data_IF_667550481739
#
_entry.id   IF_667550481739
#
_cell.length_a   1.000
_cell.length_b   1.000
_cell.length_c   1.000
_cell.angle_alpha   90.00
_cell.angle_beta   90.00
_cell.angle_gamma   90.00
#
_symmetry.space_group_name_H-M   'P 1'
#
loop_
_entity.id
_entity.type
_entity.pdbx_description
1 polymer ?
#
# COMPACT_ATOMS: atom_id res chain seq x y z
N UNK A 1 45.72 24.17 53.65
CA UNK A 1 44.88 23.82 52.45
C UNK A 1 44.63 22.78 51.48
N UNK A 2 43.59 22.06 52.52
CA UNK A 2 43.74 20.66 52.01
C UNK A 2 42.04 20.35 52.98
N UNK A 3 41.46 20.70 52.68
CA UNK A 3 39.64 20.86 53.76
C UNK A 3 38.74 21.44 52.43
N UNK A 4 38.62 21.83 51.26
CA UNK A 4 37.68 22.39 50.27
C UNK A 4 37.48 21.31 49.24
N UNK A 5 38.31 19.89 49.22
CA UNK A 5 37.87 18.64 48.51
C UNK A 5 36.72 17.68 49.33
N UNK A 6 36.41 17.87 50.41
CA UNK A 6 35.54 17.08 51.32
C UNK A 6 34.20 16.83 50.83
N UNK A 7 33.55 18.76 50.74
CA UNK A 7 31.93 18.88 50.50
C UNK A 7 31.37 18.36 49.05
N UNK A 8 32.44 18.72 47.94
CA UNK A 8 32.15 18.48 46.70
C UNK A 8 31.87 17.01 46.17
N UNK A 9 32.08 15.98 47.25
CA UNK A 9 32.02 14.96 47.60
C UNK A 9 30.88 14.37 47.95
N UNK A 10 30.28 15.17 48.55
CA UNK A 10 29.33 14.77 49.60
C UNK A 10 27.86 14.84 48.62
N UNK A 11 27.64 16.01 47.47
CA UNK A 11 26.71 16.20 47.10
C UNK A 11 25.96 15.12 45.87
N UNK A 12 27.16 14.01 45.58
CA UNK A 12 26.95 13.00 44.22
C UNK A 12 26.54 11.45 44.92
N UNK A 13 26.00 11.70 46.08
CA UNK A 13 25.72 10.49 46.99
C UNK A 13 24.68 10.48 47.60
N UNK A 14 23.54 11.27 47.18
CA UNK A 14 22.25 11.51 47.66
C UNK A 14 21.08 12.05 45.99
N UNK A 15 21.18 10.87 45.51
CA UNK A 15 19.76 10.86 44.90
C UNK A 15 19.72 9.21 44.55
N UNK A 16 19.79 8.39 45.20
CA UNK A 16 19.42 6.93 44.68
C UNK A 16 17.80 7.52 44.89
N UNK A 17 17.11 6.54 44.67
CA UNK A 17 15.66 6.15 44.50
C UNK A 17 14.53 6.71 45.96
N UNK A 18 14.08 7.69 45.22
CA UNK A 18 12.67 7.31 45.68
C UNK A 18 11.34 7.76 44.89
N UNK A 19 10.61 6.63 44.45
CA UNK A 19 9.71 6.40 43.64
C UNK A 19 8.22 7.46 44.02
N UNK A 20 7.87 7.33 42.35
CA UNK A 20 6.56 8.68 42.29
C UNK A 20 6.84 9.79 41.67
N UNK A 21 7.30 10.01 40.40
CA UNK A 21 7.69 10.87 39.75
C UNK A 21 6.68 10.57 38.13
N UNK A 22 5.09 11.60 38.47
CA UNK A 22 4.45 12.14 36.92
C UNK A 22 4.66 11.31 35.60
N UNK A 23 3.58 11.02 35.60
CA UNK A 23 2.80 10.88 34.55
C UNK A 23 2.33 12.31 34.26
N UNK A 24 3.12 13.18 33.73
CA UNK A 24 3.00 14.34 32.80
C UNK A 24 3.91 15.38 32.22
N UNK A 25 4.46 14.72 30.71
CA UNK A 25 5.26 15.72 30.07
C UNK A 25 5.61 15.05 28.50
N UNK A 26 4.50 13.62 28.34
CA UNK A 26 5.00 13.52 26.99
C UNK A 26 3.59 13.76 25.78
N UNK A 27 2.68 14.96 26.19
CA UNK A 27 1.54 15.37 25.17
C UNK A 27 2.22 16.90 24.78
N UNK A 28 2.44 17.06 23.10
CA UNK A 28 2.47 18.17 22.84
C UNK A 28 3.76 18.04 21.94
N UNK A 29 4.52 17.11 21.42
CA UNK A 29 5.06 17.53 20.12
C UNK A 29 5.25 16.83 18.91
N UNK A 30 4.44 16.17 18.63
CA UNK A 30 3.90 15.87 17.48
C UNK A 30 3.44 15.73 16.40
N UNK A 31 3.34 17.82 16.49
CA UNK A 31 2.30 18.48 15.65
C UNK A 31 3.36 19.46 14.88
N UNK A 32 4.68 19.22 15.28
CA UNK A 32 5.76 20.23 14.45
C UNK A 32 7.00 19.63 14.33
N UNK A 33 7.17 18.37 12.92
CA UNK A 33 8.01 18.01 12.34
C UNK A 33 7.97 18.77 10.89
N UNK A 34 9.15 19.27 10.67
CA UNK A 34 9.92 20.34 9.39
C UNK A 34 8.68 19.67 8.38
N UNK A 35 7.88 20.18 8.03
CA UNK A 35 7.23 19.64 6.42
C UNK A 35 8.64 20.20 5.20
N UNK A 36 9.28 18.93 5.62
CA UNK A 36 10.75 19.38 4.28
C UNK A 36 10.16 18.86 3.01
N UNK A 37 10.43 19.51 2.03
CA UNK A 37 10.09 19.31 0.52
C UNK A 37 11.00 18.91 -0.02
N UNK A 38 10.96 17.94 -0.92
CA UNK A 38 11.64 17.56 -1.64
C UNK A 38 12.02 18.15 -2.69
N UNK A 39 13.44 18.72 -3.16
CA UNK A 39 14.15 19.16 -4.40
C UNK A 39 14.74 18.74 -5.17
N UNK A 40 14.88 18.79 -6.37
CA UNK A 40 15.32 17.80 -7.83
C UNK A 40 15.71 19.41 -8.44
N UNK A 41 16.58 18.88 -9.37
CA UNK A 41 17.33 19.61 -10.46
C UNK A 41 17.26 19.04 -11.82
N UNK A 42 16.02 18.02 -12.10
CA UNK A 42 15.04 17.86 -12.86
C UNK A 42 14.06 17.01 -12.88
N UNK A 43 13.39 16.40 -13.44
CA UNK A 43 12.25 15.27 -13.58
C UNK A 43 12.95 13.87 -13.83
N UNK A 44 13.93 14.01 -14.12
CA UNK A 44 14.80 12.98 -14.70
C UNK A 44 15.15 11.97 -13.11
N UNK A 45 15.91 13.77 -12.80
CA UNK A 45 16.20 12.88 -11.15
C UNK A 45 15.24 12.92 -9.84
N UNK A 46 13.99 13.69 -10.12
CA UNK A 46 12.84 12.99 -9.48
C UNK A 46 12.59 11.25 -9.77
N UNK A 47 12.50 11.39 -11.03
CA UNK A 47 12.08 9.42 -11.17
C UNK A 47 13.17 8.91 -10.51
N UNK A 48 14.44 8.87 -11.07
CA UNK A 48 15.19 8.33 -9.97
C UNK A 48 14.97 7.75 -9.05
N UNK A 49 15.15 9.12 -8.15
CA UNK A 49 14.40 8.98 -6.64
C UNK A 49 13.07 8.72 -5.82
N UNK A 50 12.15 8.31 -6.97
CA UNK A 50 10.65 8.04 -7.14
C UNK A 50 11.16 5.55 -7.18
N UNK A 51 12.01 5.59 -8.22
CA UNK A 51 12.63 4.21 -8.51
C UNK A 51 13.26 3.87 -6.93
N UNK A 52 14.22 4.35 -6.56
CA UNK A 52 15.16 4.14 -5.53
C UNK A 52 13.80 3.86 -4.12
N UNK A 53 12.80 4.92 -3.63
CA UNK A 53 12.08 4.62 -3.33
C UNK A 53 11.04 3.43 -2.87
N UNK A 54 10.86 3.25 -4.33
CA UNK A 54 9.97 1.88 -4.59
C UNK A 54 10.74 0.79 -4.07
N UNK A 55 11.99 0.78 -4.41
CA UNK A 55 12.61 -0.29 -4.65
C UNK A 55 13.17 -0.74 -2.95
N UNK A 56 12.87 0.16 -2.13
CA UNK A 56 12.90 0.12 -0.84
C UNK A 56 11.92 -0.23 -0.51
N UNK A 57 10.72 0.40 -0.24
CA UNK A 57 9.51 -0.42 -0.09
C UNK A 57 9.07 -1.85 -0.82
N UNK A 58 9.70 -1.78 -1.77
CA UNK A 58 9.50 -3.54 -2.18
C UNK A 58 10.04 -4.42 -0.89
N UNK A 59 11.38 -4.25 -0.98
CA UNK A 59 12.11 -4.75 0.25
C UNK A 59 11.86 -4.77 1.76
N UNK A 60 11.08 -3.89 2.25
CA UNK A 60 10.45 -3.86 3.50
C UNK A 60 9.17 -4.55 3.82
N UNK A 61 8.56 -4.93 2.62
CA UNK A 61 7.41 -5.48 2.12
C UNK A 61 7.87 -6.95 2.33
N UNK A 62 8.63 -7.85 1.54
CA UNK A 62 9.12 -9.00 1.51
C UNK A 62 9.75 -8.88 3.07
N UNK A 63 10.57 -8.04 3.61
CA UNK A 63 10.54 -8.60 4.86
C UNK A 63 9.74 -8.62 6.29
N UNK A 64 8.69 -7.57 6.14
CA UNK A 64 7.48 -7.22 6.91
C UNK A 64 6.77 -8.88 6.95
N UNK A 65 6.37 -9.31 5.80
CA UNK A 65 6.49 -10.84 5.11
C UNK A 65 6.33 -11.92 6.16
N UNK A 66 7.80 -11.71 5.90
CA UNK A 66 8.94 -12.93 5.89
C UNK A 66 8.67 -12.91 7.89
N UNK A 67 8.89 -11.88 8.20
CA UNK A 67 8.47 -11.87 9.87
C UNK A 67 7.31 -11.91 10.33
N UNK A 68 6.00 -11.82 9.55
CA UNK A 68 5.09 -12.03 9.69
C UNK A 68 4.60 -13.30 9.31
N UNK A 69 5.04 -14.03 8.73
CA UNK A 69 4.98 -15.73 8.58
C UNK A 69 5.50 -16.41 9.83
N UNK A 70 6.71 -15.35 9.87
CA UNK A 70 7.16 -16.33 11.30
C UNK A 70 7.03 -16.13 12.66
N UNK A 71 6.40 -15.19 13.04
CA UNK A 71 5.72 -14.96 14.06
C UNK A 71 4.45 -15.65 13.91
N UNK A 72 3.58 -16.03 13.26
CA UNK A 72 2.27 -16.46 13.43
C UNK A 72 2.66 -17.97 13.32
N UNK A 73 3.28 -18.45 12.15
CA UNK A 73 3.66 -19.64 12.75
C UNK A 73 3.98 -20.32 14.28
N UNK A 74 4.64 -19.55 14.80
CA UNK A 74 5.03 -19.72 16.22
C UNK A 74 3.95 -19.59 17.01
N UNK A 75 3.17 -18.94 16.92
CA UNK A 75 1.83 -18.66 17.72
C UNK A 75 0.84 -20.08 18.14
N UNK A 76 0.76 -20.98 17.15
CA UNK A 76 0.26 -21.67 17.18
C UNK A 76 -1.64 -21.79 17.29
N UNK A 77 -1.69 -21.26 17.17
CA UNK A 77 -3.48 -20.79 17.32
C UNK A 77 -4.08 -21.83 16.53
N UNK A 78 -4.57 -22.90 16.86
CA UNK A 78 -5.27 -23.99 16.12
C UNK A 78 -6.63 -23.31 16.57
N UNK A 79 -7.41 -22.38 15.48
CA UNK A 79 -8.28 -21.88 15.10
C UNK A 79 -8.84 -22.60 14.47
N UNK A 80 -10.46 -23.28 15.62
CA UNK A 80 -10.83 -25.10 14.81
C UNK A 80 -11.40 -24.52 13.45
N UNK A 81 -10.88 -25.44 12.64
CA UNK A 81 -11.47 -25.03 10.81
C UNK A 81 -13.02 -25.14 10.60
N UNK A 82 -13.73 -25.79 11.23
CA UNK A 82 -15.05 -25.72 11.64
C UNK A 82 -15.87 -25.11 12.55
N UNK A 83 -16.12 -24.06 12.48
CA UNK A 83 -17.06 -23.27 13.25
C UNK A 83 -18.33 -23.85 13.26
N UNK A 84 -19.22 -24.46 14.44
CA UNK A 84 -20.04 -24.37 14.10
C UNK A 84 -21.75 -23.65 15.01
N UNK A 85 -20.62 -22.73 15.87
CA UNK A 85 -21.89 -22.01 16.63
C UNK A 85 -21.05 -20.65 16.19
N UNK A 86 -22.20 -19.17 16.86
CA UNK A 86 -21.60 -17.99 17.07
C UNK A 86 -20.28 -17.11 17.22
N UNK A 87 -20.22 -17.81 18.89
CA UNK A 87 -19.23 -17.92 19.58
C UNK A 87 -17.66 -17.97 19.22
N UNK A 88 -18.10 -19.70 18.36
CA UNK A 88 -16.81 -20.41 17.93
C UNK A 88 -16.60 -19.43 16.36
N UNK A 89 -17.28 -18.86 15.66
CA UNK A 89 -17.10 -17.40 14.84
C UNK A 89 -16.19 -16.54 15.44
N UNK A 90 -16.91 -16.20 16.20
CA UNK A 90 -16.63 -14.89 17.48
C UNK A 90 -14.82 -14.66 17.53
N UNK A 91 -14.53 -15.84 18.42
CA UNK A 91 -13.28 -16.09 18.59
C UNK A 91 -11.92 -16.10 17.55
N UNK A 92 -12.83 -17.16 16.34
CA UNK A 92 -11.70 -16.97 15.23
C UNK A 92 -11.54 -15.48 14.65
N UNK A 93 -12.54 -14.81 14.01
CA UNK A 93 -12.66 -13.60 13.56
C UNK A 93 -11.67 -12.81 14.68
N UNK A 94 -11.57 -12.65 15.86
CA UNK A 94 -10.74 -12.24 17.17
C UNK A 94 -9.07 -12.40 16.28
N UNK A 95 -9.19 -13.72 16.53
CA UNK A 95 -7.64 -14.71 16.36
C UNK A 95 -7.29 -14.08 15.10
N UNK A 96 -8.05 -13.75 13.67
CA UNK A 96 -7.40 -13.25 12.34
C UNK A 96 -7.22 -11.86 12.76
N UNK A 97 -7.86 -11.14 13.14
CA UNK A 97 -7.79 -9.38 13.42
C UNK A 97 -6.69 -9.23 13.96
N UNK A 98 -6.30 -10.38 14.98
CA UNK A 98 -5.20 -10.08 16.31
C UNK A 98 -4.39 -10.35 15.16
N UNK A 99 -3.57 -10.88 14.39
CA UNK A 99 -3.09 -11.59 14.07
C UNK A 99 -2.66 -10.51 12.42
N UNK A 100 -3.89 -10.12 11.92
CA UNK A 100 -3.49 -8.74 10.68
C UNK A 100 -3.22 -7.77 11.64
N UNK A 101 -3.34 -7.03 13.11
CA UNK A 101 -2.48 -5.98 13.62
C UNK A 101 -1.06 -6.37 13.90
N UNK A 102 -0.43 -7.57 14.12
CA UNK A 102 0.80 -7.74 14.02
C UNK A 102 1.42 -7.21 12.66
N UNK A 103 0.89 -8.12 11.32
CA UNK A 103 0.97 -7.64 10.00
C UNK A 103 1.45 -5.90 10.10
N UNK A 104 0.18 -5.43 10.58
CA UNK A 104 -0.08 -3.78 9.86
C UNK A 104 0.83 -3.26 11.32
N UNK A 105 1.54 -3.76 12.53
CA UNK A 105 2.11 -2.99 13.27
C UNK A 105 3.97 -2.70 12.78
N UNK A 106 4.12 -4.26 12.33
CA UNK A 106 5.30 -4.29 10.94
C UNK A 106 5.39 -3.49 10.17
N UNK A 107 4.48 -3.40 9.31
CA UNK A 107 4.00 -1.95 8.13
C UNK A 107 4.06 -0.85 8.78
N UNK A 108 3.68 -0.32 9.75
CA UNK A 108 4.03 0.69 10.33
C UNK A 108 5.48 1.57 10.57
N UNK A 109 6.35 0.04 11.14
CA UNK A 109 7.50 0.19 11.92
C UNK A 109 8.43 0.39 10.72
N UNK A 110 7.74 -0.19 9.44
CA UNK A 110 8.34 0.03 8.14
C UNK A 110 8.35 1.21 7.37
N UNK A 111 7.01 1.92 7.74
CA UNK A 111 6.99 3.13 6.83
C UNK A 111 7.70 4.21 8.21
N UNK A 112 7.72 4.34 9.40
CA UNK A 112 8.68 5.18 9.95
C UNK A 112 9.68 5.03 9.94
N UNK A 113 10.58 4.00 9.57
CA UNK A 113 11.56 3.46 9.14
C UNK A 113 12.26 4.29 7.95
N UNK A 114 11.32 3.94 7.10
CA UNK A 114 11.95 4.80 5.60
C UNK A 114 11.37 6.07 6.02
N UNK A 115 10.50 6.85 6.41
CA UNK A 115 10.48 8.07 6.71
C UNK A 115 11.87 8.99 7.66
N UNK A 116 12.44 7.90 8.50
CA UNK A 116 13.21 8.71 9.11
C UNK A 116 14.23 8.33 8.34
N UNK A 117 14.45 7.67 7.46
CA UNK A 117 15.59 7.34 6.20
C UNK A 117 16.03 8.04 5.92
N UNK A 118 14.68 8.99 5.39
CA UNK A 118 14.46 9.58 3.58
C UNK A 118 14.59 11.09 4.59
N UNK A 119 14.13 11.14 5.78
CA UNK A 119 13.95 12.45 6.27
C UNK A 119 12.80 12.84 6.13
N UNK A 120 11.84 12.44 5.50
CA UNK A 120 10.87 13.09 4.85
C UNK A 120 9.44 12.46 4.82
N UNK A 121 8.72 12.59 4.90
CA UNK A 121 6.78 11.96 5.05
C UNK A 121 6.17 12.39 3.77
N UNK A 122 6.47 11.21 2.95
CA UNK A 122 5.38 11.93 1.82
C UNK A 122 3.93 11.55 2.06
N UNK A 123 2.84 11.78 1.37
CA UNK A 123 1.43 12.00 0.78
C UNK A 123 1.22 10.55 1.09
N UNK A 124 1.89 9.65 -0.12
CA UNK A 124 2.16 7.98 -0.02
C UNK A 124 2.07 7.72 1.29
N UNK A 125 2.72 7.88 1.77
CA UNK A 125 3.17 7.13 2.78
C UNK A 125 2.53 7.52 4.16
N UNK A 126 1.60 8.54 4.45
CA UNK A 126 0.19 8.54 4.66
C UNK A 126 -0.41 8.11 4.51
N UNK A 127 -1.09 8.01 3.27
CA UNK A 127 -2.06 6.96 2.88
C UNK A 127 -1.93 5.84 3.48
N UNK A 128 -0.44 4.67 3.06
CA UNK A 128 -0.12 3.68 3.44
C UNK A 128 -0.41 3.80 5.18
N UNK A 129 0.29 4.58 5.79
CA UNK A 129 0.06 4.64 6.87
C UNK A 129 -1.71 4.75 7.70
N UNK A 130 -2.55 5.09 7.24
CA UNK A 130 -4.21 5.14 7.57
C UNK A 130 -4.44 4.19 7.48
N UNK A 131 -4.03 3.37 6.14
CA UNK A 131 -4.83 1.64 5.64
C UNK A 131 -4.37 0.09 6.70
N UNK A 132 -2.80 1.01 7.63
CA UNK A 132 -2.37 0.16 8.35
C UNK A 132 -2.94 0.71 9.39
N UNK A 133 -3.66 1.82 10.07
CA UNK A 133 -3.54 2.58 11.42
C UNK A 133 -5.50 1.80 11.16
N UNK A 134 -5.76 1.78 10.05
CA UNK A 134 -7.81 1.42 10.44
C UNK A 134 -7.76 -0.35 11.06
N UNK A 135 -6.57 -1.02 11.29
CA UNK A 135 -6.54 -2.16 11.75
C UNK A 135 -6.28 -2.59 13.27
N UNK A 136 -4.75 -1.50 13.50
CA UNK A 136 -4.23 -0.79 14.55
C UNK A 136 -4.57 -0.23 15.80
N UNK A 137 -5.18 1.51 15.00
CA UNK A 137 -6.05 2.46 15.74
C UNK A 137 -6.51 3.44 14.76
N UNK A 138 -7.80 2.81 14.78
CA UNK A 138 -8.48 3.63 13.81
C UNK A 138 -8.84 4.96 14.24
N UNK A 139 -9.11 5.09 15.75
CA UNK A 139 -8.61 6.87 15.79
C UNK A 139 -7.72 7.67 15.02
N UNK A 140 -6.32 7.33 15.58
CA UNK A 140 -5.65 7.92 14.59
C UNK A 140 -5.94 8.18 13.37
N UNK A 141 -6.23 6.70 12.54
CA UNK A 141 -6.89 7.02 10.85
C UNK A 141 -7.79 7.99 10.47
N UNK A 142 -8.65 7.98 11.38
CA UNK A 142 -9.99 9.05 11.43
C UNK A 142 -9.00 10.21 11.45
N UNK A 143 -8.65 10.36 12.65
CA UNK A 143 -7.49 12.01 12.42
C UNK A 143 -7.01 12.52 11.46
N UNK A 144 -5.86 11.29 10.93
CA UNK A 144 -5.44 11.83 9.29
C UNK A 144 -5.68 11.87 8.48
N UNK A 145 -6.93 10.92 8.10
CA UNK A 145 -7.53 11.01 7.14
C UNK A 145 -8.74 12.30 7.17
N UNK A 146 -8.97 12.54 8.25
CA UNK A 146 -9.78 14.19 7.90
C UNK A 146 -8.37 15.08 7.76
N UNK A 147 -7.14 15.23 8.40
CA UNK A 147 -6.29 15.96 8.88
C UNK A 147 -5.56 16.40 6.84
N UNK A 148 -5.41 15.33 6.40
CA UNK A 148 -5.46 14.90 4.51
C UNK A 148 -6.04 14.82 3.55
N UNK A 149 -7.61 14.94 4.19
CA UNK A 149 -9.02 14.89 3.52
C UNK A 149 -8.77 15.33 1.75
N UNK A 150 -8.15 16.35 1.94
CA UNK A 150 -7.69 17.46 0.43
C UNK A 150 -7.38 16.64 -0.78
N UNK A 151 -6.06 15.66 -0.13
CA UNK A 151 -5.07 14.91 -0.85
C UNK A 151 -5.63 13.53 -0.72
N UNK A 152 -6.48 12.93 -0.26
CA UNK A 152 -7.05 11.57 -0.11
C UNK A 152 -8.20 11.36 -0.75
N UNK A 153 -8.18 10.15 -1.57
CA UNK A 153 -9.61 9.45 -1.80
C UNK A 153 -9.39 8.11 -1.22
N UNK A 154 -11.07 7.59 -0.35
CA UNK A 154 -11.43 6.42 0.26
C UNK A 154 -11.79 5.82 -1.15
N UNK A 155 -11.68 4.28 -1.29
CA UNK A 155 -12.29 3.65 -2.24
C UNK A 155 -13.72 2.84 -1.27
N UNK A 156 -14.91 3.17 -1.53
CA UNK A 156 -15.98 2.69 -1.22
C UNK A 156 -16.49 1.45 -1.34
N UNK A 157 -15.45 0.97 -1.64
CA UNK A 157 -16.17 -0.45 -1.91
C UNK A 157 -14.89 -1.71 -0.63
N UNK A 158 -14.03 -1.39 -1.07
CA UNK A 158 -13.16 -2.05 -0.56
C UNK A 158 -12.22 -1.11 1.20
N UNK A 159 -12.65 -0.09 1.37
CA UNK A 159 -12.36 1.06 2.35
C UNK A 159 -10.62 1.10 2.21
N UNK A 160 -9.90 1.11 0.81
CA UNK A 160 -8.27 1.35 0.79
C UNK A 160 -8.35 3.07 0.58
N UNK A 161 -7.37 3.87 1.37
CA UNK A 161 -7.25 4.96 1.22
C UNK A 161 -5.90 5.30 0.30
N UNK A 162 -6.14 5.83 -0.47
CA UNK A 162 -5.38 6.33 -1.63
C UNK A 162 -5.07 7.72 -2.23
N UNK A 163 -3.97 8.26 -2.55
CA UNK A 163 -4.13 9.90 -3.07
C UNK A 163 -4.89 10.41 -3.88
N UNK A 164 -4.92 11.48 -4.30
CA UNK A 164 -5.38 11.66 -5.14
C UNK A 164 -4.48 12.23 -6.62
N UNK A 165 -3.15 12.36 -6.05
CA UNK A 165 -1.97 11.63 -6.96
C UNK A 165 -2.05 10.53 -7.51
N UNK A 166 -1.04 10.30 -8.26
CA UNK A 166 -0.25 9.33 -8.62
C UNK A 166 0.52 8.02 -8.11
N UNK A 167 0.55 7.06 -7.30
CA UNK A 167 1.04 6.29 -6.83
C UNK A 167 2.66 6.20 -6.64
N UNK A 168 2.88 7.08 -8.00
CA UNK A 168 4.50 6.98 -7.95
C UNK A 168 5.20 8.58 -7.22
N UNK A 169 4.22 9.10 -8.24
CA UNK A 169 4.63 10.84 -8.02
C UNK A 169 4.87 11.28 -6.34
N UNK A 170 3.30 10.52 -5.92
CA UNK A 170 2.97 10.59 -4.19
C UNK A 170 3.80 10.18 -3.00
N UNK A 171 5.02 9.71 -3.58
CA UNK A 171 6.65 8.67 -3.11
C UNK A 171 6.87 10.74 -2.79
N UNK A 172 7.09 11.33 -3.66
CA UNK A 172 8.45 12.69 -3.06
C UNK A 172 7.73 14.19 -3.31
N UNK A 173 6.64 13.67 -3.38
CA UNK A 173 5.30 14.94 -2.66
C UNK A 173 5.20 15.08 -1.03
N UNK A 174 5.19 16.01 -0.61
CA UNK A 174 5.42 16.35 1.24
C UNK A 174 3.74 15.90 1.36
N UNK A 175 3.39 16.21 3.09
CA UNK A 175 2.30 16.31 3.19
C UNK A 175 1.19 17.30 2.81
N UNK A 176 1.63 18.42 2.28
CA UNK A 176 1.25 19.31 1.47
C UNK A 176 1.27 19.05 -0.02
N UNK A 177 1.26 18.10 -0.74
CA UNK A 177 1.30 17.81 -2.04
C UNK A 177 2.30 18.49 -2.66
N UNK A 178 3.47 18.90 -2.05
CA UNK A 178 4.52 19.59 -2.75
C UNK A 178 6.12 19.10 -2.88
N UNK A 179 6.75 19.05 -3.97
CA UNK A 179 7.73 19.17 -4.89
C UNK A 179 8.17 20.17 -5.02
N UNK A 180 10.13 19.96 -4.99
CA UNK A 180 10.50 21.37 -5.94
C UNK A 180 11.39 20.13 -7.38
N UNK A 181 11.19 21.16 -8.40
CA UNK A 181 11.60 20.81 -9.15
C UNK A 181 12.38 22.43 -10.09
N UNK A 182 14.02 22.13 -10.36
CA UNK A 182 14.62 23.55 -10.87
C UNK A 182 14.47 24.61 -9.78
N UNK A 183 13.83 24.47 -8.10
CA UNK A 183 13.50 25.57 -7.51
C UNK A 183 11.71 26.22 -7.41
N UNK A 184 11.23 25.09 -8.67
CA UNK A 184 9.80 25.79 -8.67
C UNK A 184 9.14 24.35 -8.21
N UNK A 185 8.14 25.09 -7.59
CA UNK A 185 6.99 24.40 -6.92
C UNK A 185 6.36 23.60 -8.17
N UNK A 186 5.86 22.43 -8.17
CA UNK A 186 5.41 21.16 -9.17
C UNK A 186 3.95 22.03 -9.68
N UNK A 187 3.49 22.34 -10.46
CA UNK A 187 2.03 22.47 -11.15
C UNK A 187 1.63 21.17 -11.30
N UNK A 188 0.50 20.83 -10.24
CA UNK A 188 0.30 19.39 -11.17
C UNK A 188 -1.20 19.81 -12.20
N UNK A 189 -1.67 20.92 -12.06
CA UNK A 189 -2.79 21.33 -13.48
C UNK A 189 -1.91 21.77 -14.33
N UNK A 190 -0.38 22.05 -14.70
CA UNK A 190 0.30 21.91 -15.61
C UNK A 190 0.64 20.22 -15.85
N UNK A 191 1.04 19.66 -14.81
CA UNK A 191 1.83 18.16 -14.84
C UNK A 191 0.67 17.28 -15.10
N UNK A 192 -0.44 16.98 -15.22
CA UNK A 192 -1.74 16.06 -15.71
C UNK A 192 -2.43 16.60 -16.18
N UNK A 193 -2.36 18.12 -16.62
CA UNK A 193 -3.63 18.79 -18.11
C UNK A 193 -2.94 19.40 -18.29
N UNK A 194 -2.52 18.85 -19.88
CA UNK A 194 -2.39 19.44 -21.01
C UNK A 194 -2.85 18.94 -22.41
N UNK A 195 -3.76 19.27 -22.93
CA UNK A 195 -3.56 19.31 -24.46
C UNK A 195 -3.12 20.61 -24.73
N UNK A 196 -1.62 20.09 -25.50
CA UNK A 196 -0.87 21.15 -26.42
C UNK A 196 0.40 21.45 -25.94
N UNK A 197 1.44 21.07 -26.42
CA UNK A 197 2.60 21.06 -26.08
C UNK A 197 3.49 21.48 -25.02
N UNK A 198 4.48 20.97 -24.34
CA UNK A 198 5.75 21.50 -23.76
C UNK A 198 6.52 20.18 -22.73
N UNK A 199 7.35 19.95 -23.19
CA UNK A 199 8.40 19.17 -22.14
C UNK A 199 8.07 17.90 -21.60
N UNK A 200 8.74 16.66 -22.06
CA UNK A 200 9.76 16.34 -21.60
C UNK A 200 9.88 15.20 -20.47
N UNK A 201 8.72 14.69 -20.15
CA UNK A 201 8.66 12.95 -19.66
C UNK A 201 7.62 11.77 -19.50
N UNK A 202 8.32 10.59 -19.65
CA UNK A 202 7.30 9.40 -19.44
C UNK A 202 6.23 9.08 -18.73
N UNK A 203 5.56 9.95 -18.57
CA UNK A 203 4.93 10.41 -17.32
C UNK A 203 3.82 9.43 -16.89
N UNK A 204 3.43 8.58 -15.89
CA UNK A 204 1.95 7.92 -15.52
C UNK A 204 0.80 9.18 -15.02
N UNK A 205 -0.46 9.42 -15.58
CA UNK A 205 -1.27 9.95 -15.02
C UNK A 205 -2.10 9.44 -14.14
N UNK A 206 -2.64 8.39 -14.78
CA UNK A 206 -3.89 7.95 -13.83
C UNK A 206 -4.35 6.17 -14.51
N UNK A 207 -5.04 5.33 -13.34
CA UNK A 207 -5.32 4.00 -14.05
C UNK A 207 -6.55 4.32 -14.42
N UNK A 208 -7.36 3.67 -15.32
CA UNK A 208 -8.30 3.51 -16.35
C UNK A 208 -8.84 2.47 -16.64
N UNK A 209 -10.26 2.43 -16.67
CA UNK A 209 -10.73 0.84 -17.86
C UNK A 209 -10.79 -0.58 -16.67
N UNK A 210 -10.44 0.08 -15.62
CA UNK A 210 -10.08 -0.95 -14.24
C UNK A 210 -11.31 -1.85 -14.22
N UNK A 211 -11.14 -3.01 -14.62
CA UNK A 211 -12.02 -4.20 -14.45
C UNK A 211 -11.53 -5.06 -13.72
N UNK A 212 -12.59 -5.79 -12.85
CA UNK A 212 -12.19 -7.17 -12.17
C UNK A 212 -12.93 -7.58 -11.31
N UNK A 213 -12.77 -8.81 -10.51
CA UNK A 213 -13.61 -9.32 -9.23
C UNK A 213 -13.04 -9.93 -8.34
N UNK A 214 -13.56 -10.83 -7.64
CA UNK A 214 -13.63 -11.70 -6.75
C UNK A 214 -12.87 -13.02 -7.43
N UNK A 215 -11.41 -12.90 -7.09
CA UNK A 215 -11.13 -14.40 -7.32
C UNK A 215 -11.12 -15.87 -7.34
N UNK A 216 -10.68 -15.37 -5.65
CA UNK A 216 -11.24 -16.66 -5.14
C UNK A 216 -11.99 -16.12 -3.87
N UNK A 217 -12.91 -16.85 -3.24
CA UNK A 217 -13.23 -16.41 -1.67
C UNK A 217 -13.14 -17.63 -0.75
N UNK A 218 -12.94 -17.61 0.60
CA UNK A 218 -13.02 -18.27 1.80
C UNK A 218 -13.57 -17.59 2.71
N UNK A 219 -14.21 -17.50 4.29
CA UNK A 219 -14.67 -16.79 5.20
C UNK A 219 -13.70 -15.95 5.95
N UNK A 220 -12.58 -16.30 5.50
CA UNK A 220 -11.46 -16.00 6.50
C UNK A 220 -10.86 -15.04 5.39
N UNK A 221 -10.71 -14.74 4.18
CA UNK A 221 -9.98 -14.60 3.41
C UNK A 221 -10.45 -14.61 1.82
N UNK A 222 -10.27 -13.41 1.45
CA UNK A 222 -10.43 -12.85 -0.18
C UNK A 222 -9.06 -12.89 -1.47
N UNK A 223 -9.47 -13.14 -2.43
CA UNK A 223 -8.32 -12.28 -3.81
C UNK A 223 -9.78 -12.17 -4.71
N UNK A 224 -8.70 -11.37 -5.07
CA UNK A 224 -9.18 -10.01 -6.11
C UNK A 224 -8.41 -10.33 -7.19
N UNK A 225 -8.93 -10.21 -8.16
CA UNK A 225 -8.10 -9.86 -9.63
C UNK A 225 -8.76 -8.61 -10.19
N UNK A 226 -7.63 -7.51 -11.09
CA UNK A 226 -8.36 -6.89 -11.70
C UNK A 226 -7.21 -6.68 -13.06
N UNK A 227 -7.76 -5.97 -13.85
CA UNK A 227 -6.87 -5.95 -15.25
C UNK A 227 -7.56 -4.12 -15.50
N UNK A 228 -6.37 -3.44 -16.34
CA UNK A 228 -7.09 -2.36 -16.75
C UNK A 228 -5.73 -1.47 -17.01
N UNK A 229 -5.31 -0.06 -17.82
CA UNK A 229 -4.54 0.22 -18.50
C UNK A 229 -3.83 1.99 -17.31
N UNK A 230 -3.04 2.29 -17.41
CA UNK A 230 -1.88 3.21 -17.05
C UNK A 230 -2.37 4.28 -17.87
N UNK A 231 -2.79 5.41 -18.34
CA UNK A 231 -2.70 6.65 -19.17
C UNK A 231 -1.27 7.18 -18.96
N UNK A 232 -0.50 7.45 -19.97
CA UNK A 232 0.97 7.79 -20.11
C UNK A 232 1.11 8.84 -21.09
N UNK A 233 2.04 9.81 -20.84
CA UNK A 233 2.45 10.85 -22.13
C UNK A 233 4.36 10.69 -22.19
N UNK A 234 4.28 10.29 -23.29
CA UNK A 234 5.48 10.50 -23.84
C UNK A 234 6.22 11.88 -24.07
N UNK A 235 7.49 12.47 -24.56
CA UNK A 235 7.94 13.57 -23.94
C UNK A 235 7.72 14.55 -25.56
N UNK A 236 7.55 14.10 -26.72
CA UNK A 236 6.37 14.85 -27.31
C UNK A 236 5.22 15.62 -26.81
N UNK A 237 4.81 14.91 -25.55
CA UNK A 237 3.13 15.36 -24.78
C UNK A 237 2.22 14.18 -25.74
N UNK A 238 2.83 12.80 -26.26
CA UNK A 238 1.72 12.14 -27.17
C UNK A 238 1.42 10.99 -25.85
N UNK A 239 -0.52 10.74 -25.89
CA UNK A 239 -0.73 9.97 -24.25
C UNK A 239 -0.46 8.72 -25.51
N UNK A 240 0.38 7.55 -24.60
CA UNK A 240 0.32 6.34 -24.90
C UNK A 240 -0.36 5.56 -23.35
N UNK A 241 -0.58 4.52 -23.62
CA UNK A 241 -1.00 3.42 -22.52
C UNK A 241 -0.16 2.37 -22.34
N UNK A 242 0.07 1.83 -21.07
CA UNK A 242 0.67 0.88 -20.48
C UNK A 242 -0.87 0.18 -19.87
N UNK A 243 -0.49 -1.48 -19.69
CA UNK A 243 -1.54 -2.24 -19.63
C UNK A 243 -0.90 -2.96 -18.07
N UNK A 244 -2.01 -3.41 -17.52
CA UNK A 244 -1.77 -3.94 -16.05
C UNK A 244 -3.13 -4.99 -15.97
N UNK A 245 -2.08 -5.68 -14.85
CA UNK A 245 -2.93 -7.22 -14.75
C UNK A 245 -2.79 -6.76 -12.88
N UNK A 246 -3.27 -7.23 -11.90
CA UNK A 246 -3.21 -7.20 -10.74
C UNK A 246 -3.89 -8.16 -9.54
N UNK A 247 -3.26 -8.47 -8.71
CA UNK A 247 -4.21 -9.42 -7.85
C UNK A 247 -4.11 -8.58 -6.33
N UNK A 248 -4.90 -8.69 -5.78
CA UNK A 248 -4.80 -8.01 -4.49
C UNK A 248 -5.74 -9.06 -3.54
N UNK A 249 -5.47 -9.21 -1.74
CA UNK A 249 -5.75 -10.01 -0.34
C UNK A 249 -6.53 -8.91 0.28
N UNK A 250 -7.22 -9.55 0.89
CA UNK A 250 -8.22 -9.36 1.90
C UNK A 250 -8.77 -10.15 2.74
N UNK A 251 -9.15 -9.40 4.27
CA UNK A 251 -9.96 -10.32 5.07
C UNK A 251 -11.28 -10.90 4.71
N UNK A 252 -11.21 -11.88 4.81
CA UNK A 252 -12.80 -12.65 4.65
C UNK A 252 -14.10 -11.96 5.12
N UNK A 253 -13.90 -11.26 6.27
CA UNK A 253 -14.69 -10.55 6.99
C UNK A 253 -14.21 -9.28 7.20
N UNK A 254 -15.27 -8.50 7.68
CA UNK A 254 -14.86 -6.99 7.58
C UNK A 254 -15.19 -7.14 9.16
N UNK A 255 -13.97 -6.36 9.71
CA UNK A 255 -14.15 -6.73 11.65
C UNK A 255 -14.64 -5.01 11.48
N UNK A 256 -14.64 -3.87 10.97
CA UNK A 256 -15.33 -2.62 11.05
C UNK A 256 -16.32 -2.51 9.76
N UNK A 257 -17.48 -1.51 10.37
CA UNK A 257 -18.48 -1.51 9.47
C UNK A 257 -17.35 -0.76 7.87
N UNK A 258 -17.93 -1.31 6.48
CA UNK A 258 -17.33 -0.97 5.37
C UNK A 258 -15.69 -0.91 5.01
N UNK A 259 -14.62 -2.10 5.78
CA UNK A 259 -14.00 -1.98 5.59
C UNK A 259 -13.34 -3.41 5.45
N UNK A 260 -12.96 -3.55 4.49
CA UNK A 260 -12.34 -4.97 4.26
C UNK A 260 -10.37 -4.26 4.95
N UNK A 261 -9.68 -5.48 5.61
CA UNK A 261 -8.60 -5.00 5.96
C UNK A 261 -7.75 -5.87 5.08
N UNK A 262 -6.30 -5.27 4.83
CA UNK A 262 -5.92 -6.06 3.75
C UNK A 262 -4.81 -7.23 4.53
N UNK A 263 -4.80 -8.22 3.86
CA UNK A 263 -4.25 -9.43 4.32
C UNK A 263 -3.32 -9.90 3.34
N UNK A 264 -2.02 -10.20 3.70
CA UNK A 264 -0.76 -10.31 3.48
C UNK A 264 -1.01 -11.94 2.55
N UNK A 265 -0.18 -12.33 0.98
CA UNK A 265 -0.67 -13.67 0.71
C UNK A 265 0.55 -13.55 -0.16
N UNK A 266 1.39 -15.13 -0.35
CA UNK A 266 1.87 -15.54 -1.84
C UNK A 266 1.13 -15.88 -2.23
N UNK A 267 1.42 -15.22 -3.71
CA UNK A 267 0.88 -15.54 -4.68
C UNK A 267 1.22 -16.47 -5.70
N UNK A 268 0.74 -17.39 -6.51
CA UNK A 268 1.33 -18.21 -7.18
C UNK A 268 0.36 -18.51 -8.47
N UNK A 269 0.88 -17.92 -9.43
CA UNK A 269 0.16 -18.15 -11.18
C UNK A 269 0.79 -18.80 -11.80
N UNK A 270 -0.09 -19.48 -12.09
CA UNK A 270 0.24 -20.43 -13.48
C UNK A 270 -0.11 -19.83 -14.76
N UNK A 271 0.98 -20.21 -15.24
CA UNK A 271 1.81 -19.13 -16.72
C UNK A 271 0.46 -19.31 -17.72
N UNK A 272 -0.50 -19.63 -17.70
CA UNK A 272 -0.96 -19.54 -18.72
C UNK A 272 -2.65 -18.04 -18.30
N UNK A 273 -2.27 -17.66 -17.07
CA UNK A 273 -3.00 -16.67 -16.50
C UNK A 273 -2.86 -15.18 -17.18
N UNK A 274 -3.77 -14.78 -17.93
CA UNK A 274 -3.78 -13.76 -18.95
C UNK A 274 -5.10 -13.07 -18.52
N UNK A 275 -4.94 -11.41 -18.93
CA UNK A 275 -6.30 -10.91 -19.12
C UNK A 275 -6.05 -10.23 -20.73
N UNK A 276 -7.33 -10.51 -21.24
CA UNK A 276 -7.52 -9.71 -22.71
C UNK A 276 -8.13 -8.67 -22.74
N UNK A 277 -7.26 -7.84 -23.93
CA UNK A 277 -7.67 -6.46 -24.03
C UNK A 277 -8.13 -6.40 -25.57
N UNK A 278 -9.36 -5.77 -25.68
CA UNK A 278 -9.43 -4.94 -27.11
C UNK A 278 -9.78 -3.56 -27.06
N UNK A 279 -9.80 -3.03 -28.64
CA UNK A 279 -10.05 -1.54 -28.76
C UNK A 279 -11.15 -1.63 -27.82
N UNK A 280 -11.33 -0.21 -27.65
CA UNK A 280 -12.37 0.53 -26.45
C UNK A 280 -13.32 0.63 -27.47
N UNK A 281 -14.73 0.61 -27.52
CA UNK A 281 -15.62 0.67 -28.48
C UNK A 281 -15.92 -0.56 -29.77
N UNK A 282 -15.36 -1.06 -29.86
CA UNK A 282 -15.69 -2.88 -30.52
C UNK A 282 -16.45 -3.67 -29.38
N UNK A 283 -17.69 -4.04 -30.29
CA UNK A 283 -18.20 -5.13 -30.21
C UNK A 283 -17.10 -6.70 -30.40
N UNK A 284 -16.54 -6.94 -29.09
CA UNK A 284 -15.92 -8.20 -29.00
C UNK A 284 -16.37 -9.43 -29.72
N UNK A 285 -16.55 -9.80 -31.23
CA UNK A 285 -16.81 -10.95 -31.73
C UNK A 285 -15.44 -11.37 -31.73
N UNK A 286 -14.60 -12.06 -31.26
CA UNK A 286 -13.40 -12.95 -31.42
C UNK A 286 -11.99 -12.31 -31.00
N UNK A 287 -11.39 -13.20 -30.69
CA UNK A 287 -9.81 -12.81 -30.33
C UNK A 287 -9.15 -11.65 -29.32
N UNK A 288 -8.64 -11.68 -28.85
CA UNK A 288 -7.76 -10.83 -27.45
C UNK A 288 -6.93 -10.12 -28.67
N UNK A 289 -6.88 -8.52 -29.36
CA UNK A 289 -5.65 -7.83 -29.43
C UNK A 289 -4.24 -8.19 -28.89
N UNK A 290 -4.42 -8.29 -27.45
CA UNK A 290 -3.25 -8.87 -26.89
C UNK A 290 -3.25 -9.40 -25.53
N UNK A 291 -2.69 -10.06 -24.88
CA UNK A 291 -2.89 -10.18 -23.58
C UNK A 291 -1.46 -10.01 -22.47
N UNK A 292 -2.32 -9.75 -20.91
CA UNK A 292 -0.99 -9.40 -20.40
C UNK A 292 -1.07 -10.58 -19.48
N UNK A 293 -0.11 -10.99 -18.94
CA UNK A 293 0.20 -12.19 -17.61
C UNK A 293 -0.10 -11.60 -16.17
N UNK A 294 -0.90 -12.45 -15.40
CA UNK A 294 -0.93 -11.97 -13.92
C UNK A 294 0.29 -13.02 -13.66
N UNK A 295 1.24 -11.72 -12.59
CA UNK A 295 2.55 -12.34 -11.81
C UNK A 295 2.16 -13.12 -10.54
N UNK A 296 3.23 -14.18 -10.21
CA UNK A 296 3.48 -14.38 -9.51
C UNK A 296 4.12 -13.72 -7.90
N UNK A 297 4.08 -13.52 -7.09
CA UNK A 297 4.87 -12.34 -6.17
C UNK A 297 4.57 -12.72 -4.60
N UNK A 298 4.39 -11.34 -3.37
CA UNK A 298 4.02 -11.64 -2.22
C UNK A 298 3.61 -10.31 -1.88
N UNK A 299 2.44 -10.24 -1.07
CA UNK A 299 2.54 -9.29 -0.26
C UNK A 299 1.09 -9.20 -0.28
N UNK A 300 0.32 -7.54 -0.31
CA UNK A 300 -0.84 -7.53 0.03
C UNK A 300 -1.85 -7.44 -1.33
N UNK A 301 -0.82 -7.09 -2.47
CA UNK A 301 -1.16 -6.71 -3.72
C UNK A 301 0.05 -7.44 -4.45
N UNK A 302 0.41 -7.80 -5.50
CA UNK A 302 1.30 -8.13 -7.09
C UNK A 302 0.31 -8.09 -7.93
N UNK A 303 1.03 -6.78 -8.75
CA UNK A 303 0.97 -5.97 -10.31
C UNK A 303 2.13 -6.21 -11.36
N UNK A 304 1.34 -6.68 -12.49
CA UNK A 304 2.60 -6.21 -13.58
C UNK A 304 1.93 -5.56 -14.71
N UNK A 305 2.74 -4.42 -14.64
CA UNK A 305 2.46 -3.28 -15.94
C UNK A 305 3.27 -3.90 -16.79
N UNK A 306 3.03 -3.11 -18.07
CA UNK A 306 3.80 -3.37 -19.45
C UNK A 306 3.19 -2.46 -20.79
N UNK A 307 3.96 -2.64 -21.42
CA UNK A 307 3.64 -1.87 -22.96
C UNK A 307 3.93 -0.46 -22.94
N UNK A 308 3.41 -0.34 -24.20
CA UNK A 308 3.89 1.24 -25.22
C UNK A 308 2.76 1.84 -26.45
N UNK A 309 1.31 1.56 -25.90
CA UNK A 309 0.41 1.38 -27.14
C UNK A 309 -0.18 2.35 -27.12
N UNK A 310 -0.30 3.35 -28.42
CA UNK A 310 -0.76 4.66 -28.70
C UNK A 310 -2.35 4.70 -28.39
N UNK A 311 -2.66 2.99 -28.94
CA UNK A 311 -4.68 2.90 -28.70
C UNK A 311 -5.05 2.41 -27.20
N UNK A 312 -6.45 3.11 -27.43
CA UNK A 312 -6.58 2.87 -26.13
C UNK A 312 -7.23 1.47 -25.95
N UNK A 313 -6.67 0.39 -25.39
CA UNK A 313 -7.79 -0.87 -25.25
C UNK A 313 -8.22 -0.84 -23.57
N UNK A 314 -9.36 -1.72 -23.84
CA UNK A 314 -9.79 -2.14 -22.80
C UNK A 314 -9.67 -3.53 -22.06
N UNK A 315 -9.76 -4.15 -21.02
CA UNK A 315 -9.93 -4.86 -20.44
C UNK A 315 -11.21 -5.87 -20.88
N UNK A 316 -11.39 -7.11 -21.32
CA UNK A 316 -12.68 -7.83 -22.48
C UNK A 316 -12.98 -8.97 -21.36
N UNK A 317 -12.07 -9.94 -20.98
CA UNK A 317 -11.75 -11.10 -20.17
C UNK A 317 -10.63 -11.60 -19.71
N UNK A 318 -10.48 -12.43 -19.68
CA UNK A 318 -9.57 -13.76 -19.38
C UNK A 318 -9.10 -14.75 -18.82
N UNK A 319 -8.10 -15.95 -18.27
CA UNK A 319 -8.06 -16.96 -17.79
C UNK A 319 -7.09 -16.20 -16.52
N UNK A 320 -7.62 -17.01 -15.12
CA UNK A 320 -6.67 -16.90 -14.00
C UNK A 320 -6.91 -18.33 -13.49
N UNK A 321 -5.71 -18.74 -13.21
CA UNK A 321 -5.21 -20.00 -12.54
C UNK A 321 -4.37 -19.34 -11.85
N UNK A 322 -4.62 -19.41 -9.84
CA UNK A 322 -3.92 -18.86 -9.47
C UNK A 322 -3.69 -19.60 -8.35
N UNK A 323 -2.80 -19.94 -7.01
CA UNK A 323 -2.99 -20.19 -5.55
C UNK A 323 -2.78 -18.97 -4.92
N UNK A 324 -3.15 -19.16 -3.56
CA UNK A 324 -2.83 -17.91 -2.47
C UNK A 324 -3.02 -18.29 -1.44
N UNK A 325 -1.79 -18.00 -0.76
CA UNK A 325 -1.51 -18.89 0.77
C UNK A 325 -1.09 -17.66 1.50
N UNK A 326 -1.48 -17.94 2.89
CA UNK A 326 -1.35 -17.09 4.39
C UNK A 326 -1.36 -17.93 5.11
N UNK A 327 -0.66 -17.12 6.65
CA UNK A 327 -0.69 -17.79 8.13
C UNK A 327 -1.61 -16.23 8.54
N UNK A 328 -2.58 -16.88 8.98
CA UNK A 328 -3.60 -16.15 9.44
C UNK A 328 -4.01 -16.67 10.76
N UNK A 329 -4.29 -16.03 11.99
CA UNK A 329 -4.71 -16.69 12.61
C UNK A 329 -3.78 -18.10 13.29
N UNK A 330 -2.60 -18.15 13.22
CA UNK A 330 -1.85 -18.90 13.45
C UNK A 330 -1.65 -20.54 12.50
N UNK A 331 -2.77 -20.50 11.66
CA UNK A 331 -3.11 -21.41 10.20
C UNK A 331 -2.92 -21.10 9.29
N UNK A 332 -1.75 -21.88 8.20
CA UNK A 332 -1.78 -22.03 6.91
C UNK A 332 -3.39 -21.80 6.68
N UNK A 333 -3.71 -20.94 5.40
CA UNK A 333 -5.18 -20.92 4.67
C UNK A 333 -4.51 -20.41 3.40
N UNK A 334 -5.31 -21.44 2.58
CA UNK A 334 -4.67 -21.79 1.00
C UNK A 334 -5.77 -21.66 0.29
N UNK A 335 -6.33 -20.85 -0.44
CA UNK A 335 -7.31 -20.60 -1.70
C UNK A 335 -6.85 -21.00 -3.42
N UNK A 336 -7.33 -21.48 -4.32
CA UNK A 336 -7.23 -21.79 -5.59
C UNK A 336 -8.59 -21.43 -6.48
N UNK A 337 -7.94 -20.71 -7.38
CA UNK A 337 -8.89 -20.68 -8.57
C UNK A 337 -8.14 -21.13 -9.88
N UNK A 338 -9.16 -21.50 -10.63
CA UNK A 338 -9.33 -21.45 -12.24
C UNK A 338 -10.20 -21.16 -12.76
N UNK A 339 -10.16 -19.77 -13.52
CA UNK A 339 -11.95 -19.39 -13.56
C UNK A 339 -11.39 -18.40 -15.14
N UNK A 340 -11.74 -18.87 -16.12
CA UNK A 340 -12.50 -18.47 -17.42
C UNK A 340 -13.29 -17.07 -17.31
N UNK A 341 -13.02 -15.86 -17.71
CA UNK A 341 -13.84 -14.64 -17.40
C UNK A 341 -14.46 -13.73 -18.70
N UNK A 342 -14.91 -13.00 -19.16
CA UNK A 342 -15.54 -12.22 -19.51
C UNK A 342 -16.13 -10.53 -18.71
N UNK A 343 -15.49 -8.94 -18.69
CA UNK A 343 -15.78 -8.17 -18.43
C UNK A 343 -16.76 -7.70 -19.73
N UNK A 344 -17.76 -6.97 -18.68
CA UNK A 344 -18.73 -6.31 -19.32
C UNK A 344 -19.08 -4.76 -19.51
#
# INVERSE_FOLDING_TARGET
MKRIYFIAMLCMALVSCNNEEQLSAESNSLAEKELNVMGFSSEEKMEEKINEIVAIKSEYQRKVLADFNRQEALKGYNVRNKSTSDSDIKERNEAIYNSLKVYHNLVLSSIYELRKQLKFTSIQSIADEINSLNAVDPEKAVYLTKTYRDLLIKDLKIGVVSTIFDGRTSNVLNADGIVLINGKKMDYDEYFSVPGEKNNTRRYVRDEAVAGSVAAISRDYKAFYSAGREIHRNDFGVKFFRYFTELKTFSGFSPMPESFVECPSTFTVDPSSVAGFALSNTVAIGDYSFTYPYISGSGVSVRYTGGKINNAYVPVGGKLKATFTTTIGGINREMSCDLEYKEQ
#
